data_IF_735276436136
#
_entry.id   IF_735276436136
#
_cell.length_a   1.000
_cell.length_b   1.000
_cell.length_c   1.000
_cell.angle_alpha   90.00
_cell.angle_beta   90.00
_cell.angle_gamma   90.00
#
_symmetry.space_group_name_H-M   'P 1'
#
loop_
_entity.id
_entity.type
_entity.pdbx_description
1 polymer ?
#
# COMPACT_ATOMS: atom_id res chain seq x y z
N UNK A 1 -2.47 -9.83 -2.17
CA UNK A 1 -0.98 -10.37 -1.82
C UNK A 1 0.18 -9.78 -3.24
N UNK A 2 0.14 -10.44 -3.99
CA UNK A 2 0.93 -10.76 -5.28
C UNK A 2 0.83 -9.24 -5.76
N UNK A 3 -0.56 -8.43 -6.19
CA UNK A 3 -0.84 -6.59 -6.60
C UNK A 3 -0.22 -5.92 -5.72
N UNK A 4 -0.34 -6.52 -4.07
CA UNK A 4 -0.06 -5.52 -3.17
C UNK A 4 1.65 -5.58 -3.43
N UNK A 5 2.70 -6.46 -3.40
CA UNK A 5 3.74 -6.68 -3.69
C UNK A 5 4.37 -5.89 -4.39
N UNK A 6 3.87 -5.96 -5.63
CA UNK A 6 4.52 -5.22 -6.87
C UNK A 6 4.44 -3.92 -6.43
N UNK A 7 3.47 -2.92 -6.00
CA UNK A 7 2.94 -1.51 -5.84
C UNK A 7 4.23 -1.20 -4.44
N UNK A 8 3.97 -1.62 -3.55
CA UNK A 8 4.92 -1.45 -2.48
C UNK A 8 6.41 -1.49 -2.87
N UNK A 9 7.01 -2.59 -3.76
CA UNK A 9 8.17 -2.51 -4.52
C UNK A 9 8.60 -1.24 -4.96
N UNK A 10 7.67 -1.14 -6.26
CA UNK A 10 7.32 0.06 -6.79
C UNK A 10 7.52 1.60 -6.29
N UNK A 11 7.00 1.81 -4.74
CA UNK A 11 7.20 2.34 -4.05
C UNK A 11 8.16 2.82 -3.30
N UNK A 12 9.08 1.92 -2.98
CA UNK A 12 10.52 1.89 -2.02
C UNK A 12 11.32 1.57 -3.03
N UNK A 13 11.48 1.64 -4.48
CA UNK A 13 12.39 1.71 -5.73
C UNK A 13 12.23 2.86 -5.81
N UNK A 14 10.74 3.56 -5.87
CA UNK A 14 10.83 5.26 -6.05
C UNK A 14 11.80 6.14 -4.62
N UNK A 15 11.52 5.82 -3.79
CA UNK A 15 12.26 6.57 -2.38
C UNK A 15 13.38 5.89 -2.56
N UNK A 16 13.80 4.99 -3.10
CA UNK A 16 15.38 4.57 -3.35
C UNK A 16 16.14 5.74 -4.25
N UNK A 17 15.14 5.55 -5.61
CA UNK A 17 15.28 7.18 -6.13
C UNK A 17 15.63 8.75 -5.52
N UNK A 18 15.10 8.85 -4.67
CA UNK A 18 14.79 9.98 -3.87
C UNK A 18 16.01 10.20 -2.86
N UNK A 19 16.70 8.69 -1.87
CA UNK A 19 17.63 8.42 -1.15
C UNK A 19 18.71 8.66 -2.10
N UNK A 20 19.10 7.77 -2.75
CA UNK A 20 20.15 7.85 -3.92
C UNK A 20 20.96 9.68 -4.47
N UNK A 21 19.56 9.86 -5.11
CA UNK A 21 19.60 11.98 -5.36
C UNK A 21 19.68 12.76 -4.29
N UNK A 22 19.05 12.63 -3.29
CA UNK A 22 18.74 13.87 -2.44
C UNK A 22 19.45 13.15 -0.87
N UNK A 23 20.27 12.19 -0.84
CA UNK A 23 20.27 11.71 0.56
C UNK A 23 19.19 11.81 1.58
N UNK A 24 18.12 11.71 1.49
CA UNK A 24 17.04 12.17 2.27
C UNK A 24 15.73 11.21 1.64
N UNK A 25 14.76 10.72 2.58
CA UNK A 25 13.34 10.35 2.33
C UNK A 25 12.53 11.22 3.18
N UNK A 26 12.98 12.42 3.65
CA UNK A 26 11.87 12.99 4.45
C UNK A 26 10.89 14.04 3.50
N UNK A 27 9.83 13.84 4.05
CA UNK A 27 8.74 14.91 3.14
C UNK A 27 9.15 15.98 3.20
N UNK A 28 9.69 16.86 4.46
CA UNK A 28 9.54 17.55 5.03
C UNK A 28 10.76 18.63 3.86
N UNK A 29 12.27 17.95 3.78
CA UNK A 29 13.27 18.15 3.35
C UNK A 29 12.92 18.43 1.69
N UNK A 30 12.16 17.10 1.50
CA UNK A 30 12.25 16.89 -0.07
C UNK A 30 11.17 17.75 -0.93
N UNK A 31 10.57 18.51 -0.04
CA UNK A 31 9.45 19.36 -0.24
C UNK A 31 9.36 19.89 -1.44
N UNK A 32 9.18 19.66 -2.57
CA UNK A 32 9.41 20.33 -4.11
C UNK A 32 10.63 19.87 -4.83
N UNK A 33 11.46 19.42 -4.15
CA UNK A 33 12.99 19.27 -4.12
C UNK A 33 13.01 17.92 -5.68
N UNK A 34 12.05 17.16 -5.72
CA UNK A 34 11.83 16.28 -7.24
C UNK A 34 11.32 16.83 -7.98
N UNK A 35 10.77 17.64 -8.00
CA UNK A 35 10.39 18.82 -9.51
C UNK A 35 11.01 18.05 -11.48
N UNK A 36 12.26 17.89 -10.74
CA UNK A 36 13.20 17.32 -11.93
C UNK A 36 12.96 16.40 -12.03
N UNK A 37 11.78 15.30 -11.55
CA UNK A 37 12.18 13.73 -11.66
C UNK A 37 10.70 13.21 -12.09
N UNK A 38 9.92 14.10 -12.70
CA UNK A 38 8.70 13.64 -13.51
C UNK A 38 8.17 12.54 -13.55
N UNK A 39 9.01 11.06 -14.51
CA UNK A 39 8.94 9.75 -14.66
C UNK A 39 8.97 9.58 -12.90
N UNK A 40 9.78 9.72 -12.26
CA UNK A 40 9.45 8.89 -10.88
C UNK A 40 7.95 9.51 -10.25
N UNK A 41 7.70 10.76 -10.39
CA UNK A 41 6.69 11.56 -9.84
C UNK A 41 5.66 10.42 -10.25
N UNK A 42 5.39 10.59 -11.54
CA UNK A 42 3.77 9.68 -11.96
C UNK A 42 4.03 7.67 -11.77
N UNK A 43 5.30 7.13 -11.80
CA UNK A 43 5.37 6.26 -11.14
C UNK A 43 5.26 5.56 -9.43
N UNK A 44 5.32 6.96 -8.34
CA UNK A 44 5.18 7.07 -7.57
C UNK A 44 3.60 7.53 -7.39
N UNK A 45 3.31 8.69 -8.19
CA UNK A 45 1.72 8.74 -8.30
C UNK A 45 0.57 7.36 -8.50
N UNK A 46 0.80 6.53 -9.84
CA UNK A 46 0.28 5.45 -9.93
C UNK A 46 0.45 4.71 -8.78
N UNK A 47 2.10 4.29 -8.59
CA UNK A 47 1.94 3.10 -7.57
C UNK A 47 0.91 3.79 -5.68
N UNK A 48 0.94 5.09 -5.70
CA UNK A 48 -0.13 5.36 -4.66
C UNK A 48 -1.63 5.45 -4.91
N UNK A 49 -1.92 5.62 -6.21
CA UNK A 49 -3.59 5.23 -6.58
C UNK A 49 -3.83 3.63 -6.71
N UNK A 50 -2.78 2.89 -7.25
CA UNK A 50 -2.99 1.39 -6.99
C UNK A 50 -2.81 0.87 -5.50
N UNK A 51 -2.17 1.36 -4.32
CA UNK A 51 -2.09 1.39 -3.51
C UNK A 51 -3.90 2.04 -2.72
N UNK A 52 -4.33 2.74 -2.91
CA UNK A 52 -5.92 2.72 -2.75
C UNK A 52 -6.77 1.63 -3.11
N UNK A 53 -6.38 0.76 -3.81
CA UNK A 53 -7.02 0.03 -4.63
C UNK A 53 -7.44 0.30 -5.79
N UNK A 54 -7.21 1.30 -6.79
CA UNK A 54 -7.71 1.78 -8.02
C UNK A 54 -7.86 0.28 -8.97
N UNK A 55 -9.10 0.30 -9.62
CA UNK A 55 -9.73 -1.09 -10.53
C UNK A 55 -8.40 0.10 -12.11
N UNK A 56 -7.72 -0.82 -12.69
CA UNK A 56 -8.08 -2.59 -12.63
C UNK A 56 -6.40 -3.07 -11.98
N UNK A 57 -5.73 -2.56 -11.17
CA UNK A 57 -4.54 -2.99 -10.47
C UNK A 57 -5.09 -4.38 -9.52
N UNK A 58 -3.97 -5.28 -9.49
CA UNK A 58 -4.30 -6.50 -8.40
C UNK A 58 -4.44 -6.14 -7.28
N UNK A 59 -3.61 -5.19 -6.63
CA UNK A 59 -4.19 -4.52 -5.04
C UNK A 59 -6.19 -4.30 -5.35
N UNK A 60 -6.76 -3.76 -6.46
CA UNK A 60 -7.89 -3.50 -5.79
C UNK A 60 -8.45 -5.13 -5.98
N UNK A 61 -7.96 -5.73 -6.92
CA UNK A 61 -8.71 -6.99 -7.34
C UNK A 61 -8.74 -7.77 -5.62
N UNK A 62 -7.73 -7.66 -5.10
CA UNK A 62 -7.58 -8.59 -4.04
C UNK A 62 -8.36 -7.83 -3.22
N UNK A 63 -8.27 -6.53 -3.28
CA UNK A 63 -9.49 -5.87 -2.06
C UNK A 63 -10.90 -6.20 -2.40
N UNK A 64 -11.41 -6.40 -3.60
CA UNK A 64 -12.86 -6.08 -3.82
C UNK A 64 -13.04 -7.64 -3.26
N UNK A 65 -12.17 -8.73 -3.42
CA UNK A 65 -12.66 -10.60 -3.23
C UNK A 65 -12.73 -10.55 -1.91
N UNK A 66 -11.73 -9.45 -1.02
CA UNK A 66 -11.44 -9.42 0.53
C UNK A 66 -12.92 -8.57 0.83
N UNK A 67 -13.43 -7.61 0.02
CA UNK A 67 -14.10 -6.92 0.64
C UNK A 67 -15.32 -7.32 0.60
N UNK A 68 -15.92 -8.55 -0.02
CA UNK A 68 -16.99 -8.92 -0.69
C UNK A 68 -17.01 -10.21 0.63
N UNK A 69 -16.12 -11.02 0.63
CA UNK A 69 -16.44 -12.46 1.57
C UNK A 69 -16.60 -11.19 2.95
N UNK A 70 -16.12 -10.10 3.96
CA UNK A 70 -15.96 -9.73 4.60
C UNK A 70 -17.16 -9.04 4.69
N UNK A 71 -17.97 -8.62 3.55
CA UNK A 71 -19.26 -7.94 3.63
C UNK A 71 -20.65 -9.09 4.14
N UNK A 72 -20.34 -10.48 4.12
CA UNK A 72 -20.95 -11.71 4.04
C UNK A 72 -20.83 -11.81 5.84
N UNK A 73 -19.74 -11.37 6.56
CA UNK A 73 -19.36 -11.69 7.54
C UNK A 73 -20.04 -10.46 8.57
N UNK A 74 -19.35 -9.27 8.32
CA UNK A 74 -20.29 -8.09 8.97
C UNK A 74 -20.18 -6.62 7.68
N UNK A 75 -21.61 -6.40 7.62
CA UNK A 75 -21.93 -5.06 6.70
C UNK A 75 -21.01 -3.91 6.85
N UNK A 76 -20.30 -3.75 7.98
CA UNK A 76 -19.42 -2.24 8.30
C UNK A 76 -17.82 -2.54 7.24
N UNK A 77 -17.81 -4.30 7.45
CA UNK A 77 -15.99 -4.34 6.78
C UNK A 77 -16.08 -3.22 6.05
N UNK A 78 -16.51 -3.76 4.81
CA UNK A 78 -16.25 -2.98 3.87
C UNK A 78 -16.04 -1.08 3.57
N UNK A 79 -16.75 -0.87 4.76
CA UNK A 79 -16.36 0.59 4.93
C UNK A 79 -15.13 0.72 5.36
N UNK A 80 -14.63 -0.18 6.87
CA UNK A 80 -13.64 0.12 7.15
C UNK A 80 -12.80 -0.16 5.93
N UNK A 81 -12.46 -1.35 4.88
CA UNK A 81 -11.54 -1.57 3.76
C UNK A 81 -11.39 -0.14 3.31
N UNK A 82 -12.31 0.33 2.65
CA UNK A 82 -12.63 1.87 2.03
C UNK A 82 -11.86 2.63 2.70
N UNK A 83 -12.57 3.02 4.05
CA UNK A 83 -11.27 4.02 5.24
C UNK A 83 -9.91 3.48 5.30
N UNK A 84 -9.51 2.39 5.54
CA UNK A 84 -8.00 2.39 5.79
C UNK A 84 -7.57 2.68 4.12
N UNK A 85 -8.01 2.27 3.54
CA UNK A 85 -7.48 2.39 1.73
C UNK A 85 -7.32 4.01 1.43
N UNK A 86 -8.10 4.38 1.75
CA UNK A 86 -7.92 5.88 1.21
C UNK A 86 -7.48 6.49 2.45
N UNK A 87 -6.54 6.31 3.56
CA UNK A 87 -6.04 7.38 4.36
C UNK A 87 -4.28 6.62 4.05
N UNK A 88 -4.22 5.43 4.03
CA UNK A 88 -2.79 4.76 3.87
C UNK A 88 -2.91 5.14 1.95
N UNK A 89 -3.51 5.57 0.89
CA UNK A 89 -3.35 5.56 -0.07
C UNK A 89 -3.03 7.18 -0.20
N UNK A 90 -3.82 7.81 0.38
CA UNK A 90 -4.43 9.54 0.59
C UNK A 90 -2.90 10.13 1.05
N UNK A 91 -2.20 9.28 2.21
CA UNK A 91 -1.01 9.43 2.64
C UNK A 91 0.18 9.12 1.91
N UNK A 92 0.21 8.58 1.30
CA UNK A 92 1.16 8.42 0.35
C UNK A 92 0.99 9.71 -1.37
N UNK A 93 -0.20 9.44 -1.75
CA UNK A 93 -0.29 10.62 -2.38
C UNK A 93 -0.63 11.68 -2.21
N UNK A 94 -0.08 11.86 -0.72
CA UNK A 94 0.23 13.79 0.15
C UNK A 94 1.16 13.63 -0.26
N UNK A 95 2.03 12.88 0.73
CA UNK A 95 3.76 12.82 0.22
C UNK A 95 4.26 13.10 -1.20
N UNK A 96 4.15 12.44 -2.49
CA UNK A 96 3.97 12.24 -3.79
C UNK A 96 3.52 13.93 -4.30
N UNK A 97 2.60 14.37 -4.04
CA UNK A 97 2.20 15.89 -4.08
C UNK A 97 3.22 16.95 -3.57
N UNK A 98 3.77 17.05 -2.40
CA UNK A 98 3.95 17.42 -1.72
C UNK A 98 5.85 17.32 -2.34
N UNK A 99 6.25 16.12 -2.31
CA UNK A 99 7.84 15.93 -3.21
C UNK A 99 8.11 16.33 -4.69
N UNK A 100 7.37 15.92 -5.38
CA UNK A 100 7.22 15.91 -6.80
C UNK A 100 6.71 17.34 -7.05
N UNK A 101 5.49 17.51 -6.72
CA UNK A 101 4.89 18.77 -7.23
C UNK A 101 4.84 20.15 -6.08
N UNK A 102 5.50 19.70 -5.40
CA UNK A 102 5.38 21.08 -4.33
C UNK A 102 4.93 21.48 -4.08
N UNK A 103 3.39 21.12 -3.37
CA UNK A 103 1.91 22.07 -3.59
C UNK A 103 2.37 21.63 -2.20
N UNK A 104 1.96 22.86 -1.53
CA UNK A 104 0.93 23.09 -0.12
C UNK A 104 1.83 24.11 0.73
N UNK A 105 1.84 23.98 2.10
CA UNK A 105 2.64 25.15 2.70
C UNK A 105 3.89 24.57 2.60
N UNK A 106 5.24 24.96 2.46
CA UNK A 106 6.50 24.40 3.01
C UNK A 106 6.17 24.30 4.52
N UNK A 107 6.67 22.97 5.13
CA UNK A 107 7.41 22.95 6.67
C UNK A 107 8.21 23.88 6.97
N UNK A 108 7.74 24.67 8.18
CA UNK A 108 8.64 25.31 8.84
C UNK A 108 10.16 24.89 9.64
N UNK A 109 11.31 25.20 9.09
CA UNK A 109 12.30 24.51 9.57
C UNK A 109 12.56 25.57 11.31
N UNK A 110 12.19 24.62 12.11
CA UNK A 110 12.86 24.93 13.89
C UNK A 110 11.33 24.57 14.83
N UNK A 111 10.68 24.22 14.99
CA UNK A 111 9.35 23.65 15.83
C UNK A 111 8.44 23.24 16.03
N UNK A 112 8.41 22.12 15.52
CA UNK A 112 7.45 20.73 15.60
C UNK A 112 8.25 19.27 15.46
N UNK A 113 9.65 19.26 15.53
CA UNK A 113 10.60 18.19 15.49
C UNK A 113 10.43 17.48 16.66
N UNK A 114 9.34 16.52 16.86
CA UNK A 114 9.86 15.71 17.98
C UNK A 114 10.92 14.65 17.16
N UNK A 115 11.39 13.55 17.48
CA UNK A 115 12.52 12.53 17.28
C UNK A 115 11.93 11.74 16.39
N UNK A 116 11.82 12.48 14.64
CA UNK A 116 11.72 11.75 14.06
C UNK A 116 12.75 10.70 13.55
N UNK A 117 13.16 9.67 12.72
CA UNK A 117 13.57 8.90 12.78
C UNK A 117 14.47 8.83 11.67
N UNK A 118 15.50 10.26 11.83
CA UNK A 118 16.30 10.26 11.23
C UNK A 118 16.92 9.30 10.53
N UNK A 119 16.73 8.52 9.81
CA UNK A 119 18.12 7.93 9.21
C UNK A 119 18.79 8.77 8.14
N UNK A 120 19.55 9.49 8.95
CA UNK A 120 21.47 9.77 8.09
C UNK A 120 21.99 8.39 7.64
N UNK A 121 21.46 8.19 6.29
CA UNK A 121 21.57 7.40 5.88
C UNK A 121 22.71 7.69 4.48
N UNK A 122 24.07 7.63 4.53
CA UNK A 122 24.50 7.99 3.62
C UNK A 122 24.33 7.33 2.65
N UNK A 123 24.58 7.81 0.87
CA UNK A 123 24.53 7.33 0.03
C UNK A 123 25.85 5.99 -0.08
N UNK A 124 25.20 5.53 -0.80
CA UNK A 124 26.23 4.30 -0.93
C UNK A 124 27.00 3.89 -2.29
N UNK A 125 26.30 4.87 -3.05
CA UNK A 125 27.49 5.42 -3.99
C UNK A 125 28.10 7.02 -3.67
N UNK A 126 29.42 7.43 -3.35
CA UNK A 126 29.65 8.51 -3.41
C UNK A 126 29.86 9.57 -4.71
N UNK A 127 28.99 9.07 -5.73
CA UNK A 127 28.37 10.26 -6.97
C UNK A 127 27.12 10.29 -7.04
N UNK A 128 26.46 11.95 -6.64
CA UNK A 128 25.34 12.43 -7.23
C UNK A 128 25.41 11.57 -8.49
N UNK A 129 24.11 10.65 -9.03
CA UNK A 129 24.38 10.81 -10.62
C UNK A 129 22.99 11.78 -11.41
N UNK A 130 24.40 12.57 -11.97
CA UNK A 130 23.99 13.11 -13.04
C UNK A 130 22.72 13.28 -14.00
N UNK A 131 22.41 12.22 -14.18
CA UNK A 131 21.10 11.15 -15.20
C UNK A 131 20.78 10.50 -14.42
N UNK A 132 19.41 9.77 -14.73
CA UNK A 132 18.79 9.03 -13.82
C UNK A 132 19.45 7.66 -14.70
N UNK A 133 19.83 6.40 -13.85
CA UNK A 133 19.98 5.13 -14.82
C UNK A 133 18.91 4.57 -15.21
N UNK A 134 18.57 3.97 -16.15
CA UNK A 134 17.77 2.83 -16.71
C UNK A 134 16.97 2.44 -16.55
N UNK A 135 17.75 1.56 -15.55
CA UNK A 135 16.84 0.50 -14.74
C UNK A 135 16.52 0.94 -13.23
N UNK A 136 16.88 2.43 -12.78
CA UNK A 136 16.23 2.44 -11.91
C UNK A 136 14.87 3.31 -11.84
N UNK A 137 14.11 3.69 -13.12
CA UNK A 137 12.93 3.73 -14.01
C UNK A 137 12.63 2.43 -14.26
N UNK A 138 12.84 1.58 -14.77
CA UNK A 138 12.59 0.45 -15.23
C UNK A 138 11.91 -0.56 -14.63
N UNK A 139 12.75 -0.88 -13.26
CA UNK A 139 12.26 -1.48 -12.02
C UNK A 139 10.91 -1.59 -11.62
N UNK A 140 10.70 -0.04 -11.39
CA UNK A 140 9.33 0.45 -10.61
C UNK A 140 8.68 0.18 -11.41
N UNK A 141 8.71 0.37 -12.94
CA UNK A 141 7.32 0.40 -13.80
C UNK A 141 7.28 -1.08 -14.20
N UNK A 142 8.21 -1.67 -13.77
CA UNK A 142 7.92 -3.31 -14.30
C UNK A 142 6.93 -4.05 -13.11
N UNK A 143 7.56 -3.81 -11.73
CA UNK A 143 6.82 -4.13 -10.96
C UNK A 143 5.22 -3.28 -10.66
N UNK A 144 4.78 -2.30 -11.24
CA UNK A 144 3.39 -1.48 -11.54
C UNK A 144 2.83 -3.05 -12.22
N UNK A 145 3.52 -2.62 -13.82
CA UNK A 145 3.26 -3.31 -14.75
C UNK A 145 2.73 -5.11 -14.32
N UNK A 146 3.65 -5.34 -13.39
CA UNK A 146 3.49 -6.92 -12.79
C UNK A 146 1.90 -6.89 -11.47
N UNK A 147 2.04 -5.99 -11.36
CA UNK A 147 0.77 -5.72 -10.22
C UNK A 147 -0.66 -5.29 -10.93
N UNK A 148 -0.32 -4.44 -12.28
CA UNK A 148 -1.35 -4.30 -13.02
C UNK A 148 -1.73 -6.13 -13.89
N UNK A 149 -0.99 -6.29 -14.21
CA UNK A 149 -1.32 -7.89 -14.97
C UNK A 149 -1.95 -9.05 -14.02
N UNK A 150 -1.49 -8.61 -12.67
CA UNK A 150 -2.43 -9.47 -11.70
C UNK A 150 -3.87 -9.52 -11.51
N UNK A 151 -4.29 -8.29 -11.92
CA UNK A 151 -5.55 -7.18 -12.30
C UNK A 151 -6.07 -8.19 -13.20
N UNK A 152 -5.77 -7.79 -14.33
CA UNK A 152 -6.14 -7.43 -15.78
C UNK A 152 -5.93 -8.90 -16.68
N UNK A 153 -5.03 -9.71 -16.33
CA UNK A 153 -5.05 -11.55 -16.78
C UNK A 153 -5.89 -12.49 -16.19
N UNK A 154 -6.95 -12.85 -16.98
CA UNK A 154 -7.54 -13.98 -16.21
C UNK A 154 -6.85 -14.92 -16.19
N UNK A 155 -5.73 -15.68 -16.47
CA UNK A 155 -4.80 -17.15 -16.57
C UNK A 155 -4.10 -16.87 -15.22
N UNK A 156 -3.58 -15.49 -14.23
CA UNK A 156 -3.03 -15.19 -13.41
C UNK A 156 -3.91 -15.18 -12.43
N UNK A 157 -5.21 -14.71 -12.16
CA UNK A 157 -6.70 -14.69 -11.16
C UNK A 157 -6.58 -16.55 -11.28
N UNK A 158 -6.57 -17.21 -12.51
CA UNK A 158 -7.41 -18.68 -12.55
C UNK A 158 -5.81 -19.40 -11.38
N UNK A 159 -4.87 -19.03 -11.71
CA UNK A 159 -3.43 -19.23 -11.18
C UNK A 159 -3.15 -19.28 -9.51
N UNK A 160 -3.99 -17.62 -8.95
CA UNK A 160 -4.07 -17.94 -7.40
C UNK A 160 -5.39 -18.28 -7.23
N UNK A 161 -6.31 -18.56 -8.10
CA UNK A 161 -7.19 -19.08 -7.06
C UNK A 161 -6.95 -20.72 -7.24
N UNK A 162 -6.29 -21.47 -7.71
CA UNK A 162 -5.62 -22.71 -7.94
C UNK A 162 -5.24 -22.94 -6.78
N UNK A 163 -4.36 -21.94 -6.79
CA UNK A 163 -2.79 -22.04 -5.45
C UNK A 163 -3.47 -21.87 -4.05
N UNK A 164 -5.00 -20.65 -4.09
CA UNK A 164 -6.27 -20.62 -2.84
C UNK A 164 -6.91 -21.57 -2.63
N UNK A 165 -7.07 -22.81 -3.45
CA UNK A 165 -7.58 -23.71 -3.56
C UNK A 165 -6.95 -24.44 -2.59
N UNK A 166 -6.35 -24.94 -3.29
CA UNK A 166 -4.78 -25.92 -2.55
C UNK A 166 -4.49 -25.24 -1.02
N UNK A 167 -4.24 -24.10 -0.69
CA UNK A 167 -3.78 -23.41 0.22
C UNK A 167 -4.95 -23.90 1.39
N UNK A 168 -6.42 -23.81 1.63
CA UNK A 168 -7.22 -24.10 2.68
C UNK A 168 -7.64 -25.55 1.80
N UNK A 169 -7.41 -26.05 1.38
CA UNK A 169 -7.31 -27.79 1.35
C UNK A 169 -6.32 -28.23 2.48
N UNK A 170 -7.17 -28.65 3.63
CA UNK A 170 -6.03 -29.48 4.87
C UNK A 170 -6.51 -30.10 4.36
N UNK A 171 -7.38 -31.19 3.94
CA UNK A 171 -7.44 -32.85 3.75
C UNK A 171 -7.00 -33.04 2.61
N UNK A 172 -6.54 -32.37 1.25
CA UNK A 172 -6.05 -32.60 0.59
C UNK A 172 -4.61 -32.64 0.54
N UNK A 173 -4.20 -31.89 1.16
CA UNK A 173 -2.73 -31.71 2.15
C UNK A 173 -1.79 -32.86 2.52
N UNK A 174 -3.02 -33.16 3.71
CA UNK A 174 -2.78 -34.43 4.72
C UNK A 174 -2.60 -35.29 3.73
N UNK A 175 -3.96 -35.66 2.55
CA UNK A 175 -3.18 -36.69 2.14
C UNK A 175 -2.36 -36.91 1.29
N UNK A 176 -2.08 -35.86 0.19
CA UNK A 176 -0.52 -35.87 0.16
C UNK A 176 0.52 -35.78 0.66
N UNK A 177 0.76 -35.31 2.07
CA UNK A 177 2.03 -35.40 2.83
C UNK A 177 1.86 -37.03 3.07
N UNK A 178 0.71 -37.78 3.64
CA UNK A 178 0.91 -39.00 4.41
C UNK A 178 0.85 -39.78 4.00
N UNK A 179 -0.12 -39.69 2.92
CA UNK A 179 -0.35 -40.70 2.14
C UNK A 179 0.22 -41.04 0.35
N UNK A 180 0.93 -40.23 0.64
CA UNK A 180 1.62 -39.58 -0.64
C UNK A 180 0.51 -39.44 -2.51
N UNK A 181 -0.68 -39.16 -2.08
CA UNK A 181 -1.79 -38.66 -3.17
C UNK A 181 -1.60 -37.69 -3.70
N UNK A 182 -1.11 -37.11 -4.85
CA UNK A 182 -2.15 -36.13 -5.37
C UNK A 182 -2.73 -35.67 -4.97
N UNK A 183 -3.17 -34.59 -4.28
CA UNK A 183 -4.05 -33.87 -3.87
C UNK A 183 -4.73 -33.11 -5.26
N UNK A 184 -5.80 -33.60 -5.57
CA UNK A 184 -7.27 -32.93 -6.44
C UNK A 184 -7.08 -31.27 -6.33
N UNK A 185 -7.24 -30.57 -7.23
CA UNK A 185 -7.07 -29.00 -6.89
C UNK A 185 -8.86 -28.72 -7.01
N UNK A 186 -9.41 -28.46 -5.40
CA UNK A 186 -10.78 -28.47 -5.39
C UNK A 186 -11.02 -27.35 -6.77
N UNK A 187 -12.45 -27.75 -6.94
CA UNK A 187 -13.35 -26.55 -7.72
C UNK A 187 -13.56 -24.93 -7.25
N UNK A 188 -13.33 -24.31 -8.18
CA UNK A 188 -13.10 -23.06 -7.12
C UNK A 188 -13.44 -22.10 -8.73
N UNK A 189 -14.38 -20.79 -8.16
CA UNK A 189 -14.72 -19.87 -8.88
C UNK A 189 -13.36 -18.62 -9.10
N UNK A 190 -12.47 -18.21 -9.91
CA UNK A 190 -11.19 -17.20 -10.11
C UNK A 190 -12.26 -16.20 -9.69
N UNK A 191 -11.10 -15.67 -8.86
CA UNK A 191 -11.69 -14.30 -8.69
C UNK A 191 -11.74 -12.97 -10.05
N UNK A 192 -12.74 -12.64 -9.99
CA UNK A 192 -13.15 -11.49 -11.28
C UNK A 192 -13.50 -10.64 -10.70
N UNK A 193 -13.37 -9.16 -11.50
CA UNK A 193 -13.81 -7.53 -11.05
C UNK A 193 -15.44 -7.84 -10.67
N UNK A 194 -15.85 -7.53 -9.66
CA UNK A 194 -17.48 -7.32 -9.42
C UNK A 194 -17.88 -5.77 -9.88
N UNK A 195 -19.10 -5.34 -9.80
CA UNK A 195 -19.46 -3.53 -10.00
C UNK A 195 -19.27 -3.03 -8.52
N UNK A 196 -19.56 -3.91 -7.28
CA UNK A 196 -19.62 -3.22 -6.37
C UNK A 196 -18.17 -3.36 -5.95
N UNK A 197 -17.05 -4.10 -6.74
CA UNK A 197 -15.46 -4.35 -5.80
C UNK A 197 -15.09 -2.96 -6.57
N UNK A 198 -15.53 -2.37 -7.99
CA UNK A 198 -15.26 -1.43 -8.99
C UNK A 198 -15.99 -0.05 -8.05
N UNK A 199 -16.74 0.06 -7.93
CA UNK A 199 -17.47 1.38 -7.13
C UNK A 199 -16.20 1.50 -5.97
N UNK A 200 -16.09 0.30 -4.88
CA UNK A 200 -15.95 0.98 -3.44
C UNK A 200 -14.21 0.96 -3.85
N UNK A 201 -13.37 0.09 -4.59
CA UNK A 201 -12.33 0.76 -5.66
C UNK A 201 -12.01 2.00 -5.82
N UNK A 202 -13.38 2.43 -6.17
CA UNK A 202 -12.95 4.13 -7.22
C UNK A 202 -13.52 5.31 -6.04
N UNK A 203 -14.04 4.83 -5.21
CA UNK A 203 -14.70 5.39 -4.26
C UNK A 203 -13.40 5.58 -2.95
N UNK A 204 -12.82 4.71 -2.73
CA UNK A 204 -11.34 4.38 -2.06
C UNK A 204 -10.43 5.72 -2.29
N UNK A 205 -10.50 5.60 -3.62
CA UNK A 205 -9.13 6.30 -4.34
C UNK A 205 -9.92 7.98 -4.76
N UNK A 206 -11.29 8.22 -4.74
CA UNK A 206 -11.36 9.04 -5.25
C UNK A 206 -11.58 9.89 -3.34
N UNK A 207 -11.47 9.30 -2.29
CA UNK A 207 -11.47 9.87 -0.80
C UNK A 207 -10.07 10.07 -0.88
N UNK A 208 -9.21 8.98 -1.00
CA UNK A 208 -7.36 8.92 -0.85
C UNK A 208 -7.19 10.65 -1.77
N UNK A 209 -7.87 10.91 -2.80
CA UNK A 209 -7.34 12.10 -3.71
C UNK A 209 -7.78 13.40 -2.78
N UNK A 210 -9.08 13.08 -2.48
CA UNK A 210 -10.02 14.09 -1.44
C UNK A 210 -8.95 14.20 -0.19
N UNK A 211 -8.07 13.65 0.66
CA UNK A 211 -7.92 13.29 1.02
C UNK A 211 -6.29 14.21 1.46
N UNK A 212 -5.82 13.74 0.28
CA UNK A 212 -4.23 14.02 -0.11
C UNK A 212 -4.45 15.46 -0.19
N UNK A 213 -4.96 15.90 -1.13
CA UNK A 213 -5.39 17.26 -1.53
C UNK A 213 -5.90 18.40 -0.37
N UNK A 214 -6.35 17.55 0.80
CA UNK A 214 -6.89 18.68 1.59
C UNK A 214 -5.98 18.78 2.67
N UNK A 215 -4.67 17.62 3.01
CA UNK A 215 -4.24 18.01 4.06
C UNK A 215 -2.84 18.67 3.31
N UNK A 216 -2.91 18.62 1.71
CA UNK A 216 -1.96 19.68 1.12
C UNK A 216 -2.58 21.05 1.75
N UNK A 217 -3.72 21.66 1.41
CA UNK A 217 -4.19 22.82 1.02
C UNK A 217 -4.80 23.13 2.68
N UNK A 218 -5.13 22.49 3.68
CA UNK A 218 -5.34 22.78 4.79
C UNK A 218 -4.43 21.83 5.90
N UNK A 219 -3.38 22.42 6.86
CA UNK A 219 -2.43 21.73 7.21
C UNK A 219 -2.88 21.41 8.58
N UNK A 220 -3.47 19.98 9.31
CA UNK A 220 -3.27 19.74 10.14
C UNK A 220 -3.24 20.46 11.55
N UNK A 221 -4.44 21.27 12.31
CA UNK A 221 -4.05 22.08 13.24
C UNK A 221 -3.23 21.63 14.58
N UNK A 222 -2.19 22.24 14.62
CA UNK A 222 -1.55 21.41 15.64
C UNK A 222 -1.44 21.12 17.04
N UNK A 223 -2.99 21.00 17.15
CA UNK A 223 -4.05 20.38 18.32
C UNK A 223 -3.74 18.34 17.94
N UNK A 224 -4.22 18.55 16.72
CA UNK A 224 -4.19 16.88 16.20
C UNK A 224 -3.01 16.24 16.38
N UNK A 225 -2.09 17.06 15.92
CA UNK A 225 -0.50 16.45 16.36
C UNK A 225 -0.15 16.14 17.76
N UNK A 226 -0.85 16.86 18.68
CA UNK A 226 -0.76 16.74 20.17
C UNK A 226 -1.17 15.31 20.66
N UNK A 227 -2.89 15.54 19.57
CA UNK A 227 -3.14 13.72 19.83
C UNK A 227 -3.19 12.58 19.26
N UNK A 228 -2.35 12.86 18.18
CA UNK A 228 -1.75 11.66 17.86
C UNK A 228 -0.15 11.38 18.53
N UNK A 229 -0.10 12.02 18.88
CA UNK A 229 1.60 12.38 19.64
C UNK A 229 1.50 10.61 20.62
N UNK A 230 0.93 10.45 20.91
CA UNK A 230 0.93 8.54 21.91
C UNK A 230 0.84 7.62 20.79
N UNK A 231 -0.07 7.69 20.13
CA UNK A 231 0.13 7.01 18.81
C UNK A 231 1.42 6.57 17.81
N UNK A 232 1.89 7.98 17.68
CA UNK A 232 3.25 7.95 17.39
C UNK A 232 4.43 7.48 18.50
N UNK A 233 4.05 7.58 19.39
CA UNK A 233 5.43 6.96 20.23
C UNK A 233 5.24 5.29 20.39
N UNK A 234 4.21 5.15 19.71
CA UNK A 234 3.77 3.40 19.82
C UNK A 234 4.17 2.86 18.37
N UNK A 235 4.86 3.86 17.72
CA UNK A 235 5.81 3.46 16.14
C UNK A 235 7.05 4.03 16.59
N UNK A 236 7.95 2.77 17.06
CA UNK A 236 9.49 2.97 17.48
C UNK A 236 10.10 2.75 16.27
N UNK A 237 9.91 2.48 15.06
CA UNK A 237 10.69 2.46 14.14
C UNK A 237 11.35 0.61 13.66
N UNK A 238 10.95 0.14 14.63
CA UNK A 238 11.55 -1.23 15.05
C UNK A 238 9.97 -1.97 14.65
N UNK A 239 10.92 -3.15 13.91
CA UNK A 239 10.22 -4.21 13.11
C UNK A 239 9.20 -5.14 14.02
N UNK A 240 9.54 -5.24 15.53
CA UNK A 240 8.82 -5.73 16.44
C UNK A 240 7.44 -5.39 16.69
N UNK A 241 7.45 -4.10 16.33
CA UNK A 241 6.36 -3.11 17.14
C UNK A 241 5.53 -3.46 15.79
N UNK A 242 5.70 -3.25 14.68
CA UNK A 242 4.85 -3.96 13.36
C UNK A 242 4.06 -4.85 13.70
N UNK A 243 4.75 -6.00 13.83
CA UNK A 243 4.05 -7.38 14.00
C UNK A 243 3.70 -7.28 15.17
N UNK A 244 3.62 -6.43 16.36
CA UNK A 244 3.10 -6.46 17.41
C UNK A 244 1.50 -5.64 17.33
N UNK A 245 1.62 -5.06 16.54
CA UNK A 245 0.07 -4.14 16.09
C UNK A 245 -0.46 -5.11 14.68
N UNK A 246 0.33 -5.75 14.37
CA UNK A 246 -0.82 -6.57 13.17
C UNK A 246 -1.40 -7.76 14.08
N UNK A 247 -0.87 -8.54 15.21
CA UNK A 247 -1.00 -9.34 15.51
C UNK A 247 -2.43 -8.91 16.41
N UNK A 248 -2.17 -7.82 17.37
CA UNK A 248 -3.03 -6.89 18.21
C UNK A 248 -4.09 -7.01 17.33
N UNK A 249 -4.08 -6.51 16.01
CA UNK A 249 -5.16 -5.64 14.90
C UNK A 249 -6.16 -6.77 14.61
N UNK A 250 -5.34 -7.68 14.11
CA UNK A 250 -6.09 -9.25 13.99
C UNK A 250 -6.70 -9.67 14.93
N UNK A 251 -6.36 -9.81 16.30
CA UNK A 251 -7.10 -10.51 17.04
C UNK A 251 -8.12 -9.93 17.13
N UNK A 252 -8.28 -8.73 17.66
CA UNK A 252 -9.23 -7.40 17.63
C UNK A 252 -10.45 -7.92 16.50
N UNK A 253 -10.39 -7.56 15.53
CA UNK A 253 -10.91 -8.08 14.36
C UNK A 253 -11.55 -9.27 13.99
N UNK A 254 -11.03 -10.36 14.52
CA UNK A 254 -11.15 -11.67 14.31
C UNK A 254 -12.56 -11.72 16.39
N UNK A 255 -12.25 -11.50 17.15
CA UNK A 255 -13.09 -11.14 18.19
C UNK A 255 -13.85 -9.97 18.08
N UNK A 256 -14.25 -9.03 16.79
CA UNK A 256 -15.27 -8.23 16.74
C UNK A 256 -16.18 -9.22 15.63
N UNK A 257 -15.65 -9.47 14.99
CA UNK A 257 -16.27 -10.34 13.70
C UNK A 257 -16.69 -12.02 14.42
N UNK A 258 -16.21 -12.50 14.97
CA UNK A 258 -16.78 -13.75 15.82
C UNK A 258 -18.17 -14.05 15.53
N UNK A 259 -18.87 -13.08 16.06
CA UNK A 259 -20.76 -13.16 15.77
C UNK A 259 -21.13 -13.46 15.13
N UNK A 260 -20.62 -12.78 13.79
CA UNK A 260 -20.93 -12.96 12.47
C UNK A 260 -20.67 -14.38 11.32
N UNK A 261 -20.09 -14.88 12.12
CA UNK A 261 -19.17 -16.72 11.70
C UNK A 261 -20.34 -17.29 12.23
N UNK A 262 -21.54 -17.23 12.48
CA UNK A 262 -22.07 -18.62 13.01
C UNK A 262 -23.38 -18.91 12.11
#
# INVERSE_FOLDING_TARGET
>A
MLGHAGVKAALFACAGVLLDRYASVDEHELFGRARELPEVGALFAVGGLALCGLPPFGSGLGKAVAEEAAGHTAAWLPALYVLVSAVTGGAVLRAGLRIFAGVGRRPRDGQESGPETTGEEEPETGRRLRRIPVPLLAVPAALLAGSLAVGVIPAVASAVDRAGALFTDTGGYRRSVLDGRAAAVPASVPPHWQATGIVLGLLSTALAITLATLAVRRPVRTGTAALLAPVRRLQSGHIGDYVAWLVAGTALLTVLTVPGVR
#
